data_IF_286200186934
#
_entry.id   IF_286200186934
#
_cell.length_a   1.000
_cell.length_b   1.000
_cell.length_c   1.000
_cell.angle_alpha   90.00
_cell.angle_beta   90.00
_cell.angle_gamma   90.00
#
_symmetry.space_group_name_H-M   'P 1'
#
loop_
_entity.id
_entity.type
_entity.pdbx_description
1 polymer ?
#
# COMPACT_ATOMS: atom_id res chain seq x y z
N UNK A 1 -9.46 -10.75 -24.55
CA UNK A 1 -8.72 -11.28 -23.38
C UNK A 1 -9.96 -11.80 -21.80
N UNK A 2 -10.66 -12.32 -22.19
CA UNK A 2 -11.44 -12.80 -20.99
C UNK A 2 -11.69 -13.62 -20.13
N UNK A 3 -10.09 -14.08 -19.84
CA UNK A 3 -10.30 -15.95 -19.72
C UNK A 3 -9.49 -16.11 -18.31
N UNK A 4 -9.37 -14.66 -17.34
CA UNK A 4 -8.37 -15.05 -15.98
C UNK A 4 -9.22 -15.15 -14.71
N UNK A 5 -10.43 -14.22 -15.07
CA UNK A 5 -10.60 -13.42 -13.73
C UNK A 5 -11.32 -14.33 -12.86
N UNK A 6 -11.78 -15.47 -12.40
CA UNK A 6 -12.70 -16.49 -12.21
C UNK A 6 -12.02 -17.61 -11.59
N UNK A 7 -10.87 -18.01 -12.28
CA UNK A 7 -10.02 -19.00 -11.93
C UNK A 7 -8.97 -18.95 -10.97
N UNK A 8 -8.59 -17.52 -10.83
CA UNK A 8 -7.48 -17.56 -9.81
C UNK A 8 -8.22 -16.72 -8.48
N UNK A 9 -9.57 -17.05 -9.04
CA UNK A 9 -10.26 -16.85 -7.09
C UNK A 9 -10.66 -18.50 -6.48
N UNK A 10 -10.04 -19.27 -6.81
CA UNK A 10 -10.36 -20.45 -6.43
C UNK A 10 -9.46 -21.18 -5.48
N UNK A 11 -8.20 -20.72 -4.96
CA UNK A 11 -7.39 -21.07 -3.70
C UNK A 11 -6.81 -19.84 -3.62
N UNK A 12 -7.23 -18.87 -3.36
CA UNK A 12 -6.97 -17.43 -2.68
C UNK A 12 -7.59 -17.46 -0.91
N UNK A 13 -6.50 -17.42 -0.44
CA UNK A 13 -7.52 -16.98 0.86
C UNK A 13 -8.20 -15.61 1.04
N UNK A 14 -9.35 -15.91 1.57
CA UNK A 14 -10.51 -14.48 1.69
C UNK A 14 -10.18 -14.32 2.89
N UNK A 15 -9.45 -13.09 2.74
CA UNK A 15 -9.34 -12.41 4.30
C UNK A 15 -9.71 -11.09 3.71
N UNK A 16 -10.46 -10.61 4.66
CA UNK A 16 -11.10 -8.90 4.74
C UNK A 16 -9.63 -8.23 5.00
N UNK A 17 -9.39 -7.48 4.49
CA UNK A 17 -8.23 -6.38 4.73
C UNK A 17 -8.65 -4.96 5.66
N UNK A 18 -8.00 -4.52 6.65
CA UNK A 18 -8.01 -3.46 7.65
C UNK A 18 -8.21 -2.06 7.23
N UNK A 19 -9.52 -1.48 6.87
CA UNK A 19 -9.98 -0.49 6.29
C UNK A 19 -9.38 1.39 7.12
N UNK A 20 -9.43 0.86 8.67
CA UNK A 20 -8.93 2.10 9.46
C UNK A 20 -7.95 2.14 10.11
N UNK A 21 -6.62 2.10 8.82
CA UNK A 21 -5.24 2.69 8.82
C UNK A 21 -5.27 3.74 9.31
N UNK A 22 -5.46 4.35 10.40
CA UNK A 22 -5.41 6.20 10.48
C UNK A 22 -3.73 6.88 10.86
N UNK A 23 -3.51 7.59 9.86
CA UNK A 23 -2.07 7.98 10.14
C UNK A 23 -1.80 8.67 11.09
N UNK A 24 -2.82 8.47 12.04
CA UNK A 24 -2.13 9.54 13.44
C UNK A 24 -1.11 8.26 14.79
N UNK A 25 -1.91 6.90 13.79
CA UNK A 25 -0.89 5.73 14.90
C UNK A 25 0.28 5.89 14.54
N UNK A 26 0.37 6.28 13.13
CA UNK A 26 1.89 6.22 12.69
C UNK A 26 3.19 7.28 12.90
N UNK A 27 2.39 8.48 13.43
CA UNK A 27 2.64 10.17 13.79
C UNK A 27 2.69 9.51 15.30
N UNK A 28 1.84 8.66 15.82
CA UNK A 28 2.40 8.96 17.85
C UNK A 28 3.17 7.55 17.96
N UNK A 29 3.38 6.96 17.48
CA UNK A 29 4.18 5.57 17.83
C UNK A 29 5.51 5.75 17.34
N UNK A 30 5.60 6.69 15.83
CA UNK A 30 6.84 6.62 15.63
C UNK A 30 8.14 7.82 16.25
N UNK A 31 7.50 8.64 17.19
CA UNK A 31 8.16 9.20 18.12
C UNK A 31 8.93 8.47 19.70
N UNK A 32 7.97 7.50 20.46
CA UNK A 32 8.48 7.12 21.09
C UNK A 32 8.73 5.51 21.03
N UNK A 33 8.84 5.18 19.83
CA UNK A 33 9.36 3.85 19.63
C UNK A 33 11.08 3.93 18.77
N UNK A 34 11.38 5.62 18.17
CA UNK A 34 12.23 5.54 17.75
C UNK A 34 12.69 5.23 16.44
N UNK A 35 11.32 5.13 15.68
CA UNK A 35 11.47 4.44 14.38
C UNK A 35 10.82 3.13 14.17
N UNK A 36 10.51 2.23 14.77
CA UNK A 36 10.67 0.71 15.07
C UNK A 36 9.04 0.45 14.81
N UNK A 37 8.17 1.48 14.90
CA UNK A 37 7.00 1.19 14.41
C UNK A 37 6.70 1.40 13.49
N UNK A 38 7.38 2.60 12.42
CA UNK A 38 7.40 2.75 11.26
C UNK A 38 8.25 1.45 10.21
N UNK A 39 8.33 0.83 10.64
CA UNK A 39 9.07 -0.14 10.06
C UNK A 39 8.17 -1.35 10.38
N UNK A 40 7.99 -1.85 10.90
CA UNK A 40 6.37 -2.75 11.21
C UNK A 40 5.38 -1.85 10.24
N UNK A 41 4.72 -0.64 10.58
CA UNK A 41 3.92 -0.79 9.52
C UNK A 41 4.01 -0.98 8.31
N UNK A 42 5.38 -0.26 7.58
CA UNK A 42 5.05 -0.25 5.82
C UNK A 42 5.31 -2.06 6.13
N UNK A 43 5.77 -2.86 6.64
CA UNK A 43 6.27 -4.58 6.84
C UNK A 43 4.44 -4.76 6.28
N UNK A 44 3.66 -4.30 7.61
CA UNK A 44 2.06 -4.43 6.95
C UNK A 44 1.49 -4.16 6.25
N UNK A 45 1.91 -3.02 5.65
CA UNK A 45 1.25 -2.47 4.46
C UNK A 45 1.70 -2.91 3.23
N UNK A 46 2.71 -3.83 2.98
CA UNK A 46 2.96 -4.31 2.32
C UNK A 46 2.80 -5.94 1.84
N UNK A 47 2.33 -5.97 2.96
CA UNK A 47 1.97 -7.79 2.92
C UNK A 47 0.27 -7.87 2.60
N UNK A 48 -0.35 -6.27 3.14
CA UNK A 48 -1.57 -6.69 2.44
C UNK A 48 -2.21 -5.85 1.40
N UNK A 49 -0.73 -4.79 1.17
CA UNK A 49 -1.07 -4.48 -0.80
C UNK A 49 -0.78 -5.58 -1.71
N UNK A 50 0.08 -6.49 -1.07
CA UNK A 50 0.33 -7.50 -2.04
C UNK A 50 -0.66 -9.14 -2.14
N UNK A 51 -1.60 -8.98 -0.81
CA UNK A 51 -2.54 -9.78 -1.00
C UNK A 51 -3.66 -9.00 -1.84
N UNK A 52 -3.90 -8.19 -1.47
CA UNK A 52 -5.05 -7.48 -2.80
C UNK A 52 -4.88 -7.17 -3.85
N UNK A 53 -3.14 -7.68 -4.22
CA UNK A 53 -3.05 -7.37 -5.67
C UNK A 53 -2.93 -8.90 -6.74
N UNK A 54 -3.81 -8.55 -7.77
CA UNK A 54 -3.48 -9.91 -8.09
C UNK A 54 -2.27 -10.30 -9.05
N UNK A 55 -1.70 -9.48 -9.72
CA UNK A 55 -0.63 -9.76 -10.17
C UNK A 55 0.59 -10.58 -9.14
N UNK A 56 1.34 -11.22 -10.18
CA UNK A 56 2.53 -12.25 -9.65
C UNK A 56 3.91 -10.96 -8.89
N UNK A 57 3.80 -10.16 -9.64
CA UNK A 57 4.88 -9.20 -8.84
C UNK A 57 4.67 -8.96 -7.80
N UNK A 58 5.13 -9.12 -6.71
CA UNK A 58 5.37 -9.16 -5.37
C UNK A 58 6.54 -8.30 -5.44
N UNK A 59 5.01 -7.33 -4.46
CA UNK A 59 6.41 -5.81 -3.42
C UNK A 59 7.32 -6.63 -3.03
N UNK A 60 8.68 -5.92 -2.77
CA UNK A 60 9.74 -6.68 -1.85
C UNK A 60 9.01 -6.67 -0.38
N UNK A 61 10.04 -7.79 0.81
CA UNK A 61 10.03 -7.59 1.87
C UNK A 61 10.24 -6.17 2.55
N UNK A 62 9.51 -5.41 3.29
CA UNK A 62 10.46 -4.29 3.37
C UNK A 62 11.89 -4.55 4.45
N UNK A 63 11.88 -5.52 5.12
CA UNK A 63 13.42 -5.52 5.75
C UNK A 63 14.05 -5.55 4.71
N UNK A 64 14.40 -6.36 3.67
CA UNK A 64 14.86 -5.94 2.92
C UNK A 64 15.22 -4.26 1.98
N UNK A 65 14.33 -4.23 1.77
CA UNK A 65 14.21 -2.34 1.53
C UNK A 65 14.88 -1.54 2.79
N UNK A 66 15.09 -2.18 4.15
CA UNK A 66 16.04 -1.46 4.72
C UNK A 66 16.86 -1.56 5.12
N UNK A 67 17.18 -2.76 4.61
CA UNK A 67 19.02 -3.47 4.35
C UNK A 67 19.44 -2.49 2.81
N UNK A 68 18.86 -2.83 1.76
CA UNK A 68 19.33 -2.09 0.86
C UNK A 68 19.45 -0.78 0.74
N UNK A 69 18.64 0.27 1.63
CA UNK A 69 18.73 1.66 2.06
C UNK A 69 19.62 1.83 2.52
N UNK A 70 20.28 1.04 4.05
CA UNK A 70 21.66 1.59 4.22
C UNK A 70 22.87 1.52 3.14
N UNK A 71 22.77 0.10 2.56
CA UNK A 71 23.77 0.53 1.10
C UNK A 71 23.77 1.47 0.32
N UNK A 72 22.70 1.77 0.01
CA UNK A 72 22.17 2.91 -1.07
C UNK A 72 22.20 4.24 -0.25
N UNK A 73 22.84 4.09 0.58
CA UNK A 73 22.91 5.67 1.54
C UNK A 73 21.41 5.86 1.41
N UNK A 74 20.19 5.61 1.73
CA UNK A 74 19.02 5.64 1.78
C UNK A 74 18.09 5.93 0.69
N UNK A 75 18.56 6.27 -0.76
CA UNK A 75 18.21 6.13 -2.23
C UNK A 75 16.95 5.09 -2.12
N UNK A 76 17.16 3.90 -1.92
CA UNK A 76 16.30 2.72 -2.61
C UNK A 76 15.13 2.96 -1.54
N UNK A 77 14.83 3.71 -0.83
CA UNK A 77 13.84 3.44 -0.09
C UNK A 77 12.37 4.28 -0.61
N UNK A 78 13.49 5.70 -1.46
CA UNK A 78 12.41 6.22 -2.34
C UNK A 78 11.68 5.60 -3.64
N UNK A 79 12.86 4.49 -3.99
CA UNK A 79 12.25 3.87 -5.03
C UNK A 79 11.20 2.86 -5.16
N UNK A 80 11.44 2.75 -3.64
CA UNK A 80 10.67 1.63 -3.55
C UNK A 80 9.11 1.99 -2.76
N UNK A 81 9.15 3.22 -2.57
CA UNK A 81 8.20 3.67 -2.47
C UNK A 81 7.07 4.51 -3.31
N UNK A 82 7.84 4.76 -4.66
CA UNK A 82 7.22 4.97 -6.14
C UNK A 82 6.16 3.19 -6.48
N UNK A 83 6.70 2.51 -6.11
CA UNK A 83 6.29 0.53 -6.47
C UNK A 83 5.30 0.76 -5.80
N UNK A 84 5.37 0.97 -4.10
CA UNK A 84 4.18 1.22 -3.52
C UNK A 84 3.23 2.10 -4.64
N UNK A 85 2.97 3.07 -4.74
CA UNK A 85 1.82 4.10 -4.99
C UNK A 85 1.51 3.46 -6.15
N UNK A 86 2.67 3.11 -6.94
CA UNK A 86 2.47 2.42 -8.34
C UNK A 86 1.64 0.88 -8.10
N UNK A 87 1.62 0.30 -7.48
CA UNK A 87 0.72 -0.63 -7.23
C UNK A 87 -0.64 -0.38 -6.54
N UNK A 88 -0.87 0.65 -5.80
CA UNK A 88 -2.05 0.78 -5.42
C UNK A 88 -2.81 1.70 -6.56
N UNK A 89 -2.31 2.17 -6.89
CA UNK A 89 -2.93 3.07 -8.86
C UNK A 89 -3.18 1.28 -8.79
N UNK A 90 -2.65 0.53 -9.61
CA UNK A 90 -2.94 0.04 -10.49
C UNK A 90 -3.91 -1.37 -10.00
N UNK A 91 -3.87 -1.80 -8.78
CA UNK A 91 -5.16 -2.17 -7.87
C UNK A 91 -6.42 -1.55 -7.86
N UNK A 92 -6.27 -0.35 -7.73
CA UNK A 92 -7.60 0.97 -7.85
C UNK A 92 -8.18 0.75 -8.71
N UNK A 93 -7.53 0.85 -9.99
CA UNK A 93 -7.56 0.92 -11.88
C UNK A 93 -8.68 -0.21 -11.71
N UNK A 94 -7.76 -1.25 -11.39
CA UNK A 94 -8.57 -2.59 -11.48
C UNK A 94 -10.17 -3.03 -11.07
N UNK A 95 -10.03 -2.32 -9.42
CA UNK A 95 -11.10 -2.41 -8.63
C UNK A 95 -12.40 -1.19 -9.22
N UNK A 96 -12.01 0.32 -10.12
CA UNK A 96 -12.62 0.62 -10.34
C UNK A 96 -12.07 2.35 -9.73
N UNK A 97 -11.44 2.52 -8.95
CA UNK A 97 -10.79 3.61 -7.62
C UNK A 97 -9.88 4.41 -8.46
N UNK A 98 -10.48 5.62 -8.88
CA UNK A 98 -9.66 6.59 -8.88
C UNK A 98 -8.86 6.78 -8.15
N UNK A 99 -7.36 6.64 -8.17
CA UNK A 99 -5.89 6.71 -7.15
C UNK A 99 -5.39 8.30 -7.48
N UNK A 100 -5.43 9.23 -6.95
CA UNK A 100 -5.44 10.64 -7.30
C UNK A 100 -4.61 11.10 -6.09
N UNK A 101 -3.43 11.77 -5.79
CA UNK A 101 -2.01 11.99 -6.67
C UNK A 101 -1.67 10.53 -7.37
N UNK A 102 -1.05 10.72 -8.58
CA UNK A 102 0.05 9.27 -9.04
C UNK A 102 1.10 8.95 -8.01
N UNK A 103 1.91 8.53 -8.46
CA UNK A 103 2.96 7.83 -8.34
C UNK A 103 4.18 8.66 -8.23
N UNK A 104 4.07 9.38 -9.16
CA UNK A 104 5.57 10.43 -9.69
C UNK A 104 4.94 11.54 -8.67
N UNK A 105 3.81 12.20 -8.53
CA UNK A 105 3.66 13.48 -7.96
C UNK A 105 3.92 13.18 -6.85
N UNK A 106 3.38 11.97 -6.16
CA UNK A 106 3.66 11.62 -4.94
C UNK A 106 4.92 11.66 -4.30
N UNK A 107 6.22 10.98 -5.08
CA UNK A 107 7.05 10.94 -5.08
C UNK A 107 7.77 12.01 -4.70
N UNK A 108 7.51 13.42 -6.16
CA UNK A 108 8.01 14.95 -5.51
C UNK A 108 7.34 15.04 -4.05
N UNK A 109 6.23 15.06 -3.55
CA UNK A 109 6.04 15.75 -2.47
C UNK A 109 6.67 14.78 -1.37
N UNK A 110 7.48 13.60 -1.49
CA UNK A 110 8.20 13.25 -0.53
C UNK A 110 9.31 13.62 -0.35
N UNK A 111 10.12 13.79 -1.30
CA UNK A 111 11.64 14.23 -1.90
C UNK A 111 11.73 15.66 -1.90
N UNK A 112 11.07 16.88 -2.29
CA UNK A 112 11.40 18.01 -2.42
C UNK A 112 10.52 18.67 -0.70
N UNK A 113 9.55 17.73 -0.51
CA UNK A 113 9.03 18.05 1.09
C UNK A 113 10.16 18.00 1.92
N UNK A 114 10.90 16.80 1.91
CA UNK A 114 11.70 16.16 3.06
C UNK A 114 12.69 17.72 3.50
N UNK A 115 12.91 19.02 2.18
CA UNK A 115 13.51 19.80 2.33
C UNK A 115 12.48 20.90 3.80
N UNK A 116 11.39 20.28 3.87
CA UNK A 116 10.62 21.52 4.49
C UNK A 116 10.10 20.41 5.99
N UNK A 117 10.81 19.27 6.10
CA UNK A 117 10.42 18.08 7.10
C UNK A 117 8.59 18.03 6.89
N UNK A 118 7.65 18.63 6.34
CA UNK A 118 6.83 18.50 6.39
C UNK A 118 5.92 17.35 5.15
N UNK A 119 6.79 17.62 3.85
CA UNK A 119 5.80 16.70 2.77
C UNK A 119 6.46 15.09 2.83
N UNK A 120 7.38 14.54 3.62
CA UNK A 120 7.18 13.41 3.80
C UNK A 120 6.31 12.74 4.16
N UNK A 121 5.04 13.60 5.44
CA UNK A 121 4.27 13.69 6.17
C UNK A 121 2.90 13.14 5.30
N UNK A 122 3.11 14.51 4.18
CA UNK A 122 1.95 14.79 3.77
C UNK A 122 1.75 13.33 2.34
N UNK A 123 3.35 13.03 2.23
CA UNK A 123 3.50 12.16 0.96
C UNK A 123 2.75 10.24 1.88
N UNK A 124 3.07 10.53 2.95
CA UNK A 124 2.23 9.38 3.71
C UNK A 124 0.84 9.23 4.15
N UNK A 125 0.19 10.22 4.68
CA UNK A 125 -0.83 10.70 4.59
C UNK A 125 -1.96 10.33 3.66
N UNK A 126 -1.10 10.94 2.06
CA UNK A 126 -2.05 10.89 0.80
C UNK A 126 -2.11 9.52 0.12
N UNK A 127 -0.74 8.64 0.46
CA UNK A 127 -0.53 6.84 0.26
C UNK A 127 -1.74 5.96 1.17
N UNK A 128 -1.47 6.08 2.77
CA UNK A 128 -2.99 5.31 3.50
C UNK A 128 -3.58 6.13 2.90
N UNK A 129 -3.93 7.55 2.71
CA UNK A 129 -5.78 7.65 2.63
C UNK A 129 -6.11 6.97 1.13
N UNK A 130 -5.08 6.29 0.20
CA UNK A 130 -5.59 5.69 -1.35
C UNK A 130 -5.71 4.21 -0.88
N UNK A 131 -4.70 3.95 -0.26
CA UNK A 131 -4.70 2.29 0.35
C UNK A 131 -5.83 2.11 1.14
N UNK A 132 -6.64 3.21 1.92
CA UNK A 132 -8.25 2.90 2.69
C UNK A 132 -9.24 2.91 1.69
N UNK A 133 -8.98 3.79 0.45
CA UNK A 133 -10.26 3.92 -0.50
C UNK A 133 -10.25 2.23 -1.31
N UNK A 134 -8.64 1.73 -1.98
CA UNK A 134 -8.77 0.44 -1.99
C UNK A 134 -9.10 -0.23 -1.41
N UNK A 135 -9.01 -1.06 -0.23
CA UNK A 135 -9.23 -1.14 0.90
C UNK A 135 -10.66 -1.36 0.89
N UNK A 136 -11.42 -0.23 0.86
CA UNK A 136 -12.57 -0.19 1.07
C UNK A 136 -13.50 -1.06 -0.28
N UNK A 137 -12.87 -0.29 -1.44
CA UNK A 137 -13.72 -1.09 -2.83
C UNK A 137 -13.45 -2.85 -2.55
N UNK A 138 -12.19 -2.97 -1.85
CA UNK A 138 -11.80 -4.98 -2.21
C UNK A 138 -12.85 -5.30 -1.17
N UNK A 139 -13.38 -5.01 -0.21
CA UNK A 139 -14.32 -5.63 0.89
C UNK A 139 -15.57 -5.73 0.41
N UNK A 140 -15.64 -4.30 -0.37
CA UNK A 140 -17.46 -4.02 -1.01
C UNK A 140 -17.47 -5.07 -1.80
N UNK A 141 -16.52 -5.45 -2.86
CA UNK A 141 -16.30 -6.49 -4.14
C UNK A 141 -16.45 -8.25 -3.45
N UNK A 142 -15.44 -8.15 -2.13
CA UNK A 142 -15.31 -9.47 -1.41
C UNK A 142 -17.30 -9.89 -0.59
N UNK A 143 -17.77 -8.93 0.22
CA UNK A 143 -18.86 -9.26 0.47
C UNK A 143 -20.21 -9.22 -0.75
N UNK A 144 -19.91 -8.88 -1.70
CA UNK A 144 -20.84 -9.26 -2.61
C UNK A 144 -20.52 -10.92 -3.53
N UNK A 145 -19.32 -10.86 -3.45
CA UNK A 145 -19.11 -12.79 -3.61
C UNK A 145 -19.78 -13.52 -3.12
N UNK A 146 -19.18 -13.24 -1.61
CA UNK A 146 -19.38 -14.04 -0.38
C UNK A 146 -21.43 -14.89 -0.37
N UNK A 147 -22.15 -13.45 -0.64
CA UNK A 147 -23.34 -13.46 -0.66
C UNK A 147 -23.98 -14.36 -1.75
N UNK A 148 -23.10 -14.45 -3.02
CA UNK A 148 -23.71 -15.08 -3.93
C UNK A 148 -22.70 -16.51 -3.88
N UNK A 149 -22.29 -17.09 -2.94
CA UNK A 149 -22.02 -18.31 -3.03
C UNK A 149 -22.25 -19.14 -2.03
N UNK A 150 -23.58 -18.05 -0.98
CA UNK A 150 -24.35 -18.87 0.23
C UNK A 150 -25.82 -18.87 -0.43
N UNK A 151 -25.48 -18.52 -1.64
CA UNK A 151 -27.08 -18.42 -2.42
C UNK A 151 -27.15 -20.05 -3.41
#
# INVERSE_FOLDING_TARGET
MCYTRNCLQKGRRLIMIQEDRKFWKLLLFTIPTLGIYSIYFWFRFTQDLNEMNREEKKLKNYILVLFLSIITLGIYRWVWFFYVVDRIQVTGEELGVKINPGPSITLIWKLFGSFILIGPFVANYVTIRNMNKVARQYNKYFKKKTKVIAQ
#
